data_IF_820179537755
#
_entry.id   IF_820179537755
#
_cell.length_a   1.000
_cell.length_b   1.000
_cell.length_c   1.000
_cell.angle_alpha   90.00
_cell.angle_beta   90.00
_cell.angle_gamma   90.00
#
_symmetry.space_group_name_H-M   'P 1'
#
loop_
_entity.id
_entity.type
_entity.pdbx_description
1 polymer ?
#
# COMPACT_ATOMS: atom_id res chain seq x y z
N UNK A 1 19.14 -9.01 -22.48
CA UNK A 1 19.88 -7.84 -21.48
C UNK A 1 19.28 -6.99 -20.50
N UNK A 2 19.78 -7.58 -19.31
CA UNK A 2 18.78 -7.22 -18.03
C UNK A 2 19.47 -6.21 -17.79
N UNK A 3 18.53 -5.13 -17.67
CA UNK A 3 18.87 -3.10 -17.17
C UNK A 3 18.39 -3.78 -15.66
N UNK A 4 20.08 -4.14 -14.89
CA UNK A 4 19.94 -3.74 -13.39
C UNK A 4 20.25 -2.57 -13.00
N UNK A 5 18.65 -1.94 -12.85
CA UNK A 5 18.65 -0.54 -12.46
C UNK A 5 19.35 -1.05 -10.68
N UNK A 6 20.45 -0.14 -10.38
CA UNK A 6 21.45 -0.62 -9.30
C UNK A 6 20.53 0.98 -8.45
N UNK A 7 19.67 0.90 -7.81
CA UNK A 7 18.81 1.91 -7.40
C UNK A 7 20.01 1.70 -6.32
N UNK A 8 20.64 2.96 -5.85
CA UNK A 8 21.24 3.43 -4.29
C UNK A 8 20.34 3.50 -3.43
N UNK A 9 20.73 2.73 -2.22
CA UNK A 9 20.21 2.75 -0.94
C UNK A 9 20.92 4.64 -0.83
N UNK A 10 20.32 5.12 -0.90
CA UNK A 10 19.99 6.67 -0.85
C UNK A 10 19.45 7.06 0.59
N UNK A 11 19.72 8.04 1.11
CA UNK A 11 18.98 8.59 2.65
C UNK A 11 17.52 8.96 1.95
N UNK A 12 16.31 8.38 2.90
CA UNK A 12 14.83 8.59 2.55
C UNK A 12 14.52 10.32 1.92
N UNK A 13 14.28 10.59 0.50
CA UNK A 13 14.02 11.64 -0.28
C UNK A 13 12.63 11.43 -0.24
N UNK A 14 11.96 12.69 0.31
CA UNK A 14 10.80 13.08 0.14
C UNK A 14 10.23 14.40 -1.02
N UNK A 15 11.07 14.54 -2.13
CA UNK A 15 10.76 14.77 -3.50
C UNK A 15 9.96 14.26 -4.35
N UNK A 16 8.80 14.92 -4.61
CA UNK A 16 7.79 14.15 -4.90
C UNK A 16 6.85 15.64 -5.87
N UNK A 17 6.01 14.73 -7.01
CA UNK A 17 6.24 16.08 -8.26
C UNK A 17 5.09 16.42 -7.72
N UNK A 18 4.67 17.57 -7.90
CA UNK A 18 3.09 18.15 -7.82
C UNK A 18 2.62 17.99 -9.51
N UNK A 19 1.48 17.16 -9.61
CA UNK A 19 1.28 16.86 -10.90
C UNK A 19 -0.22 17.28 -11.01
N UNK A 20 -0.78 18.30 -12.13
CA UNK A 20 -2.07 18.18 -12.26
C UNK A 20 -3.35 17.20 -12.11
N UNK A 21 -3.94 17.81 -11.03
CA UNK A 21 -4.62 16.48 -10.10
C UNK A 21 -6.09 17.00 -10.45
N UNK A 22 -6.73 16.70 -11.55
CA UNK A 22 -8.24 17.41 -11.71
C UNK A 22 -9.20 16.22 -11.41
N UNK A 23 -8.79 14.88 -10.67
CA UNK A 23 -9.71 14.05 -9.74
C UNK A 23 -9.85 12.52 -10.55
N UNK A 24 -9.96 12.04 -9.56
CA UNK A 24 -10.70 10.62 -9.75
C UNK A 24 -11.82 10.15 -9.03
N UNK A 25 -12.09 10.07 -9.97
CA UNK A 25 -14.14 9.28 -9.75
C UNK A 25 -14.38 7.85 -9.70
N UNK A 26 -15.09 7.45 -8.40
CA UNK A 26 -15.48 5.82 -8.27
C UNK A 26 -16.55 5.57 -9.62
N UNK A 27 -16.06 4.46 -10.07
CA UNK A 27 -16.75 4.20 -11.52
C UNK A 27 -18.39 3.08 -10.72
N UNK A 28 -17.63 1.76 -10.12
CA UNK A 28 -18.28 0.88 -9.59
C UNK A 28 -17.34 -0.06 -9.05
N UNK A 29 -18.32 -1.19 -8.50
CA UNK A 29 -17.50 -2.49 -7.74
C UNK A 29 -18.39 -2.23 -6.07
N UNK A 30 -18.30 -4.07 -5.61
CA UNK A 30 -18.76 -3.78 -4.53
C UNK A 30 -17.46 -3.17 -3.51
N UNK A 31 -17.77 -2.20 -2.25
CA UNK A 31 -17.61 -1.95 -1.29
C UNK A 31 -17.85 -1.72 -0.12
N UNK A 32 -17.39 -2.10 1.52
CA UNK A 32 -18.43 -1.23 2.37
C UNK A 32 -17.93 0.11 2.44
N UNK A 33 -19.26 0.97 2.78
CA UNK A 33 -18.76 2.68 3.09
C UNK A 33 -18.15 2.57 4.55
N UNK A 34 -17.83 3.92 4.64
CA UNK A 34 -17.20 4.08 5.92
C UNK A 34 -18.07 4.18 6.61
N UNK A 35 -17.69 4.12 7.97
CA UNK A 35 -17.80 3.83 9.34
C UNK A 35 -17.40 4.09 10.56
N UNK A 36 -17.67 5.25 11.30
CA UNK A 36 -16.82 5.64 12.92
C UNK A 36 -16.36 4.30 13.37
N UNK A 37 -14.94 4.06 13.54
CA UNK A 37 -14.62 3.16 14.11
C UNK A 37 -13.59 1.78 13.14
N UNK A 38 -14.26 2.27 11.62
CA UNK A 38 -13.35 1.29 10.65
C UNK A 38 -12.29 1.77 9.87
N UNK A 39 -11.55 1.35 9.59
CA UNK A 39 -10.23 1.79 8.95
C UNK A 39 -10.24 3.06 7.98
N UNK A 40 -9.90 4.16 8.22
CA UNK A 40 -9.65 5.47 8.00
C UNK A 40 -9.87 5.66 5.89
N UNK A 41 -10.63 5.93 5.82
CA UNK A 41 -10.98 5.96 4.25
C UNK A 41 -11.79 6.05 2.95
N UNK A 42 -12.45 5.92 1.98
CA UNK A 42 -13.70 5.78 1.12
C UNK A 42 -14.15 5.18 0.81
N UNK A 43 -13.30 4.52 0.39
CA UNK A 43 -13.51 2.85 -0.38
C UNK A 43 -13.05 1.79 0.51
N UNK A 44 -13.82 0.77 1.35
CA UNK A 44 -13.61 -0.31 1.95
C UNK A 44 -13.00 -1.39 1.47
N UNK A 45 -12.16 -1.73 1.06
CA UNK A 45 -12.35 -3.56 0.17
C UNK A 45 -11.84 -4.30 1.78
N UNK A 46 -12.72 -5.12 2.45
CA UNK A 46 -12.66 -5.58 3.86
C UNK A 46 -12.69 -7.24 3.53
N UNK A 47 -13.36 -7.55 2.61
CA UNK A 47 -13.63 -8.91 2.31
C UNK A 47 -12.79 -9.42 0.89
N UNK A 48 -12.14 -10.64 1.23
CA UNK A 48 -11.69 -11.25 -0.41
C UNK A 48 -12.52 -11.00 -1.04
N UNK A 49 -11.88 -10.66 -2.50
CA UNK A 49 -12.64 -10.03 -3.67
C UNK A 49 -13.30 -9.40 -4.01
N UNK A 50 -13.81 -8.69 -2.70
CA UNK A 50 -13.76 -7.36 -2.87
C UNK A 50 -13.31 -6.05 -3.67
N UNK A 51 -13.73 -5.40 -4.61
CA UNK A 51 -12.87 -4.65 -5.70
C UNK A 51 -13.96 -3.04 -6.07
N UNK A 52 -13.20 -2.90 -6.31
CA UNK A 52 -13.48 -1.10 -7.04
C UNK A 52 -12.82 -0.84 -8.28
N UNK A 53 -13.61 -0.46 -9.51
CA UNK A 53 -13.40 0.45 -10.53
C UNK A 53 -12.89 1.82 -10.01
N UNK A 54 -11.68 2.62 -10.38
CA UNK A 54 -11.96 4.26 -10.30
C UNK A 54 -11.20 4.86 -11.52
N UNK A 55 -11.34 6.07 -12.02
CA UNK A 55 -11.26 6.19 -13.55
C UNK A 55 -10.87 7.98 -12.97
N UNK A 56 -9.70 8.42 -13.74
CA UNK A 56 -9.60 9.85 -13.87
C UNK A 56 -7.82 9.91 -13.89
N UNK A 57 -7.75 11.37 -13.00
CA UNK A 57 -6.32 11.49 -13.53
C UNK A 57 -6.11 12.15 -12.15
N UNK A 58 -5.07 11.94 -10.85
CA UNK A 58 -4.44 12.21 -9.44
C UNK A 58 -4.09 11.36 -8.69
N UNK A 59 -4.12 11.74 -7.29
CA UNK A 59 -3.64 10.58 -6.38
C UNK A 59 -4.52 9.99 -6.01
N UNK A 60 -4.17 8.81 -5.63
CA UNK A 60 -4.68 7.62 -5.02
C UNK A 60 -3.88 6.91 -3.72
N UNK A 61 -4.79 6.96 -2.51
CA UNK A 61 -4.01 6.66 -1.17
C UNK A 61 -4.59 4.92 -0.85
N UNK A 62 -3.77 4.18 -0.89
CA UNK A 62 -4.07 2.61 -0.18
C UNK A 62 -3.88 2.68 1.20
N UNK A 63 -4.47 2.93 2.01
CA UNK A 63 -4.00 2.40 3.58
C UNK A 63 -4.25 1.37 3.62
N UNK A 64 -3.80 0.13 3.99
CA UNK A 64 -3.49 -1.55 4.93
C UNK A 64 -3.52 -1.57 6.38
N UNK A 65 -4.17 -2.67 6.20
CA UNK A 65 -4.52 -2.48 7.64
C UNK A 65 -4.50 -4.55 7.57
N UNK A 66 -3.61 -5.17 8.37
CA UNK A 66 -3.19 -6.50 8.18
C UNK A 66 -4.23 -7.26 9.13
N UNK A 67 -4.90 -7.85 9.32
CA UNK A 67 -5.85 -8.52 10.05
C UNK A 67 -4.99 -9.97 11.13
N UNK A 68 -3.95 -9.88 11.48
CA UNK A 68 -3.24 -11.66 11.67
C UNK A 68 -4.22 -11.52 13.34
N UNK A 69 -4.58 -10.56 13.89
CA UNK A 69 -5.78 -11.44 15.22
C UNK A 69 -6.74 -12.21 14.97
N UNK A 70 -6.87 -12.16 13.71
CA UNK A 70 -8.08 -13.00 13.52
C UNK A 70 -7.86 -13.92 12.40
N UNK A 71 -6.93 -14.10 11.55
CA UNK A 71 -6.44 -14.88 11.11
C UNK A 71 -5.04 -14.90 10.41
N UNK A 72 -3.82 -15.23 10.93
CA UNK A 72 -2.32 -15.08 10.55
C UNK A 72 -2.39 -16.29 8.85
N UNK A 73 -1.32 -16.27 8.02
CA UNK A 73 -0.57 -16.84 7.14
C UNK A 73 0.09 -15.85 6.14
N UNK A 74 0.66 -17.05 4.83
CA UNK A 74 0.64 -15.97 3.76
C UNK A 74 -0.34 -15.00 3.04
N UNK A 75 -0.01 -14.16 2.97
CA UNK A 75 -1.11 -13.02 1.94
C UNK A 75 -0.46 -12.62 0.75
N UNK A 76 -1.50 -12.30 -0.42
CA UNK A 76 -1.08 -11.82 -1.68
C UNK A 76 -1.44 -9.92 -1.48
N UNK A 77 -0.74 -9.32 -2.39
CA UNK A 77 -1.16 -8.05 -2.42
C UNK A 77 -2.59 -7.75 -3.24
N UNK A 78 -2.95 -6.59 -3.08
CA UNK A 78 -3.84 -6.67 -4.19
C UNK A 78 -3.70 -6.77 -5.87
N UNK A 79 -4.92 -7.67 -6.45
CA UNK A 79 -4.42 -7.27 -7.71
C UNK A 79 -5.23 -6.18 -8.33
N UNK A 80 -4.71 -5.11 -9.29
CA UNK A 80 -4.65 -4.17 -9.76
C UNK A 80 -4.54 -4.60 -11.70
N UNK A 81 -5.96 -4.65 -12.47
CA UNK A 81 -5.88 -4.35 -13.44
C UNK A 81 -5.98 -2.56 -14.21
N UNK A 82 -5.01 -2.12 -15.41
CA UNK A 82 -5.16 -1.17 -15.05
C UNK A 82 -5.34 -0.79 -16.80
N UNK A 83 -5.89 0.39 -16.70
CA UNK A 83 -5.51 0.85 -18.32
C UNK A 83 -5.17 2.27 -18.03
N UNK A 84 -4.18 2.35 -18.87
CA UNK A 84 -3.17 3.58 -18.04
C UNK A 84 -1.80 3.63 -17.36
N UNK A 85 -2.13 4.46 -16.66
CA UNK A 85 -1.09 4.77 -15.15
C UNK A 85 -1.34 4.16 -14.07
N UNK A 86 -0.83 3.77 -13.38
CA UNK A 86 -1.04 3.26 -12.21
C UNK A 86 0.23 3.05 -11.34
N UNK A 87 0.75 3.90 -11.15
CA UNK A 87 2.63 4.03 -10.24
C UNK A 87 2.34 4.67 -9.02
N UNK A 88 2.92 3.59 -8.64
CA UNK A 88 3.33 4.33 -7.25
C UNK A 88 4.36 5.27 -6.87
N UNK A 89 4.32 6.07 -6.11
CA UNK A 89 4.61 7.51 -6.08
C UNK A 89 5.08 8.01 -4.46
N UNK A 90 4.81 7.31 -3.62
CA UNK A 90 5.19 7.02 -2.52
C UNK A 90 4.55 6.05 -1.25
N UNK A 91 5.56 5.99 -0.44
CA UNK A 91 4.51 5.11 1.10
C UNK A 91 5.22 6.26 2.23
N UNK A 92 3.86 5.83 3.02
CA UNK A 92 4.10 6.49 4.31
C UNK A 92 3.58 5.62 5.60
N UNK A 93 4.17 6.14 7.15
CA UNK A 93 3.82 6.01 8.08
C UNK A 93 4.54 4.40 8.15
N UNK A 94 4.50 2.87 8.72
CA UNK A 94 5.58 2.21 8.81
C UNK A 94 5.39 1.57 7.69
N UNK A 95 6.78 0.72 7.00
CA UNK A 95 6.61 -0.15 6.23
C UNK A 95 6.13 -1.12 7.19
N UNK A 96 5.49 -2.18 6.83
CA UNK A 96 5.43 -3.54 7.31
C UNK A 96 6.51 -4.47 7.67
N UNK A 97 7.42 -4.52 8.70
CA UNK A 97 8.36 -5.48 9.30
C UNK A 97 9.63 -5.15 9.04
N UNK A 98 9.53 -3.95 8.40
CA UNK A 98 11.14 -2.69 8.70
C UNK A 98 10.91 -2.62 10.28
N UNK A 99 9.93 -2.30 11.13
CA UNK A 99 9.95 -2.61 12.13
C UNK A 99 9.48 -3.85 12.87
N UNK A 100 9.90 -4.63 13.83
CA UNK A 100 9.00 -5.34 14.13
C UNK A 100 7.59 -4.69 14.77
N UNK A 101 6.54 -5.17 14.77
CA UNK A 101 5.26 -4.85 15.29
C UNK A 101 5.53 -5.15 17.21
N UNK A 102 5.14 -4.22 17.89
CA UNK A 102 5.62 -4.03 19.26
C UNK A 102 5.23 -5.41 20.23
N UNK A 103 5.06 -6.25 19.45
CA UNK A 103 4.75 -8.16 19.54
C UNK A 103 5.54 -9.08 18.66
N UNK A 104 6.48 -8.52 17.99
CA UNK A 104 7.40 -9.72 17.46
C UNK A 104 8.11 -10.59 18.45
N UNK A 105 7.85 -11.19 19.06
CA UNK A 105 8.55 -12.05 20.35
C UNK A 105 8.96 -13.36 19.25
N UNK A 106 9.66 -13.54 18.64
CA UNK A 106 10.51 -14.72 17.73
C UNK A 106 11.92 -14.57 18.19
N UNK A 107 12.72 -15.51 19.11
CA UNK A 107 13.16 -15.33 19.40
C UNK A 107 14.78 -15.52 18.44
N UNK A 108 13.86 -15.81 17.23
CA UNK A 108 15.17 -16.31 16.65
C UNK A 108 16.01 -15.57 15.82
N UNK A 109 15.15 -14.19 15.74
CA UNK A 109 15.59 -12.86 15.00
C UNK A 109 15.22 -13.01 13.74
N UNK A 110 14.46 -13.90 12.83
CA UNK A 110 14.06 -14.36 11.65
C UNK A 110 13.17 -13.78 10.93
N UNK A 111 12.34 -13.33 11.90
CA UNK A 111 10.89 -12.50 11.41
C UNK A 111 11.10 -11.52 10.19
N UNK A 112 11.01 -11.86 8.86
CA UNK A 112 10.92 -11.03 7.94
C UNK A 112 9.38 -10.07 7.42
N UNK A 113 8.64 -9.84 8.51
CA UNK A 113 7.04 -8.90 8.35
C UNK A 113 6.35 -10.19 7.84
N UNK A 114 4.73 -9.51 8.18
CA UNK A 114 4.27 -8.26 8.08
C UNK A 114 2.82 -8.55 9.22
N UNK A 115 3.57 -8.61 10.30
CA UNK A 115 2.16 -8.28 11.27
C UNK A 115 1.71 -9.51 12.23
N UNK A 116 1.76 -9.74 12.93
CA UNK A 116 1.70 -11.30 13.97
C UNK A 116 2.45 -11.53 15.53
N UNK A 117 2.21 -12.63 15.57
CA UNK A 117 3.35 -12.91 17.31
C UNK A 117 2.96 -14.65 18.03
N UNK A 118 3.33 -15.38 18.16
CA UNK A 118 3.45 -16.57 19.45
C UNK A 118 2.41 -16.96 19.27
N UNK A 119 1.19 -16.01 19.71
CA UNK A 119 -0.08 -15.69 20.29
C UNK A 119 -0.91 -16.16 19.02
N UNK A 120 -0.84 -15.91 17.94
CA UNK A 120 -1.66 -15.32 16.84
C UNK A 120 -1.26 -16.01 15.28
N UNK A 121 0.51 -16.23 15.13
CA UNK A 121 0.85 -16.97 14.18
C UNK A 121 1.40 -15.54 13.53
N UNK A 122 1.89 -15.58 11.88
CA UNK A 122 2.85 -14.28 11.59
C UNK A 122 2.05 -14.55 9.98
N UNK A 123 1.43 -12.90 9.47
CA UNK A 123 1.36 -12.76 8.04
C UNK A 123 2.98 -12.61 7.45
N UNK A 124 2.52 -12.61 6.12
CA UNK A 124 3.70 -12.38 5.02
C UNK A 124 3.39 -12.58 3.89
N UNK A 125 3.87 -11.36 2.81
CA UNK A 125 3.54 -11.15 1.32
C UNK A 125 4.33 -12.28 0.47
N UNK A 126 3.47 -12.21 -0.38
CA UNK A 126 4.51 -13.65 -1.72
C UNK A 126 5.44 -13.00 -2.03
N UNK A 127 5.01 -11.65 -2.37
CA UNK A 127 6.62 -11.16 -3.46
C UNK A 127 7.55 -11.07 -2.73
N UNK A 128 8.07 -10.66 -1.37
CA UNK A 128 8.97 -10.84 -0.72
C UNK A 128 8.68 -8.77 -0.47
N UNK A 129 7.61 -7.89 -0.96
CA UNK A 129 7.42 -6.30 -0.77
C UNK A 129 7.20 -6.40 0.70
N UNK A 130 7.27 -5.41 1.13
CA UNK A 130 7.00 -5.03 2.39
C UNK A 130 5.92 -3.98 1.63
N UNK A 131 4.48 -3.86 1.53
CA UNK A 131 3.83 -2.73 2.17
C UNK A 131 3.90 -1.89 3.00
N UNK A 132 3.92 -0.73 2.34
CA UNK A 132 3.73 0.63 3.31
C UNK A 132 2.39 0.70 4.39
N UNK A 133 1.94 1.39 5.43
CA UNK A 133 0.98 1.42 5.93
C UNK A 133 -0.21 2.22 5.18
N UNK A 134 0.36 3.34 4.55
CA UNK A 134 0.21 4.05 3.50
C UNK A 134 0.73 4.24 2.07
N UNK A 135 0.15 3.51 1.20
CA UNK A 135 0.74 3.54 -0.24
C UNK A 135 0.05 5.07 -0.84
N UNK A 136 0.71 5.44 -1.79
CA UNK A 136 0.17 6.16 -2.66
C UNK A 136 0.45 6.55 -4.44
N UNK A 137 -0.59 6.04 -5.04
CA UNK A 137 -0.34 6.05 -6.40
C UNK A 137 -0.59 7.14 -7.29
N UNK A 138 -0.34 7.84 -8.48
CA UNK A 138 -0.64 8.40 -9.55
C UNK A 138 -1.27 7.68 -10.28
N UNK A 139 -2.58 8.07 -10.23
CA UNK A 139 -3.74 7.01 -11.69
C UNK A 139 -3.60 8.39 -12.76
N UNK A 140 -3.37 7.40 -14.01
CA UNK A 140 -4.03 8.53 -15.02
C UNK A 140 -4.54 7.61 -16.03
N UNK A 141 -5.74 7.11 -16.18
CA UNK A 141 -6.72 6.08 -17.15
C UNK A 141 -8.12 5.78 -16.16
N UNK A 142 -8.02 3.94 -15.76
CA UNK A 142 -8.60 3.64 -15.10
C UNK A 142 -7.66 2.57 -14.41
N UNK A 143 -8.28 2.22 -12.91
CA UNK A 143 -8.01 0.83 -12.02
C UNK A 143 -8.95 0.50 -11.80
N UNK A 144 -8.70 -1.35 -11.85
CA UNK A 144 -9.16 -2.08 -10.98
C UNK A 144 -8.84 -2.20 -9.55
N UNK A 145 -9.01 -2.06 -8.52
CA UNK A 145 -8.00 -2.79 -7.40
C UNK A 145 -9.32 -3.88 -6.87
N UNK A 146 -8.53 -5.30 -6.21
CA UNK A 146 -9.49 -5.98 -6.08
C UNK A 146 -8.76 -6.69 -4.88
N UNK A 147 -9.11 -7.03 -3.49
CA UNK A 147 -8.75 -7.97 -2.69
C UNK A 147 -8.34 -9.60 -3.27
N UNK A 148 -6.97 -9.86 -2.66
CA UNK A 148 -6.75 -11.18 -3.02
C UNK A 148 -6.27 -12.22 -1.93
N UNK A 149 -6.71 -11.60 -0.86
CA UNK A 149 -6.42 -12.69 0.16
C UNK A 149 -6.19 -14.23 0.33
N UNK A 150 -5.65 -14.48 1.25
CA UNK A 150 -5.39 -16.32 1.16
C UNK A 150 -5.31 -16.64 2.43
N UNK A 151 -4.51 -17.37 3.36
CA UNK A 151 -4.49 -17.34 4.19
C UNK A 151 -4.42 -16.30 5.92
N UNK A 152 -3.81 -15.56 5.13
CA UNK A 152 -3.78 -14.18 6.03
C UNK A 152 -4.18 -13.11 5.49
N UNK A 153 -5.33 -12.68 6.38
CA UNK A 153 -6.37 -11.61 6.21
C UNK A 153 -5.53 -10.15 6.62
N UNK A 154 -6.11 -9.52 5.46
CA UNK A 154 -6.35 -7.91 5.40
C UNK A 154 -7.34 -6.96 4.90
N UNK A 155 -6.76 -6.00 5.17
CA UNK A 155 -8.22 -4.65 5.13
C UNK A 155 -7.50 -3.96 4.01
N UNK A 156 -7.84 -3.36 2.80
CA UNK A 156 -7.42 -2.12 2.38
C UNK A 156 -8.58 -1.30 2.01
N UNK A 157 -8.40 0.01 2.77
CA UNK A 157 -9.48 1.50 2.53
C UNK A 157 -8.55 2.34 1.55
N UNK A 158 -9.11 2.59 0.28
CA UNK A 158 -8.88 3.34 -0.93
C UNK A 158 -9.63 4.78 -0.67
N UNK A 159 -8.71 5.91 -0.91
CA UNK A 159 -8.88 6.92 -1.03
C UNK A 159 -8.09 7.66 -2.09
N UNK A 160 -8.90 8.88 -2.39
CA UNK A 160 -8.36 10.09 -3.17
C UNK A 160 -7.40 11.08 -2.23
N UNK A 161 -6.15 11.53 -2.84
CA UNK A 161 -5.21 12.26 -2.34
C UNK A 161 -5.16 13.43 -2.83
N UNK A 162 -4.56 14.26 -2.41
CA UNK A 162 -3.33 15.26 -3.00
C UNK A 162 -1.79 15.32 -2.55
N UNK A 163 -1.45 16.19 -3.06
CA UNK A 163 0.37 16.52 -3.12
C UNK A 163 0.68 16.99 -2.18
N UNK A 164 -0.12 17.53 -1.21
CA UNK A 164 0.10 18.62 0.07
C UNK A 164 0.15 17.29 1.20
N UNK A 165 -1.02 16.31 1.23
CA UNK A 165 -1.21 14.85 2.00
C UNK A 165 -0.02 14.31 1.60
N UNK A 166 -0.21 14.07 0.77
CA UNK A 166 1.03 12.61 0.43
C UNK A 166 2.31 13.46 1.03
N UNK A 167 2.74 14.55 0.37
CA UNK A 167 4.26 15.67 1.24
C UNK A 167 4.37 15.52 2.46
N UNK A 168 3.12 15.84 3.45
CA UNK A 168 3.07 16.27 5.00
C UNK A 168 2.94 14.46 5.67
N UNK A 169 2.66 13.56 4.72
CA UNK A 169 3.09 12.43 5.34
C UNK A 169 4.17 11.53 5.12
N UNK A 170 4.79 11.40 4.31
CA UNK A 170 5.79 11.17 3.36
C UNK A 170 6.99 12.05 4.71
N UNK A 171 6.98 13.59 5.12
CA UNK A 171 8.09 14.29 5.71
C UNK A 171 8.08 13.62 7.46
N UNK A 172 6.88 12.82 7.33
CA UNK A 172 6.91 12.12 8.91
C UNK A 172 8.16 10.69 8.95
N UNK A 173 7.21 9.84 8.39
CA UNK A 173 8.05 8.37 8.67
C UNK A 173 7.41 8.32 6.99
N UNK A 174 8.53 8.13 5.83
CA UNK A 174 8.35 8.10 4.85
C UNK A 174 8.77 7.79 3.04
N UNK A 175 8.74 7.56 1.69
CA UNK A 175 9.77 7.98 1.34
C UNK A 175 8.79 7.74 -0.18
N UNK A 176 9.71 8.55 -0.71
CA UNK A 176 8.84 9.12 -2.33
C UNK A 176 9.66 7.76 -3.03
N UNK A 177 9.10 7.33 -3.88
CA UNK A 177 8.91 6.65 -4.80
C UNK A 177 8.70 6.81 -6.20
N UNK A 178 8.86 8.33 -6.68
CA UNK A 178 8.24 9.43 -7.92
C UNK A 178 9.29 8.85 -8.49
N UNK A 179 8.82 8.59 -9.65
CA UNK A 179 9.60 8.08 -11.36
C UNK A 179 10.14 9.57 -11.99
N UNK A 180 9.57 10.02 -11.53
CA UNK A 180 10.06 11.75 -12.41
C UNK A 180 11.19 12.44 -11.38
N UNK A 181 11.79 11.68 -10.36
CA UNK A 181 13.23 12.16 -9.36
C UNK A 181 13.67 10.82 -9.65
N UNK A 182 13.49 9.52 -10.42
CA UNK A 182 14.01 9.08 -10.36
C UNK A 182 14.42 8.24 -9.58
N UNK A 183 13.51 7.84 -8.51
CA UNK A 183 12.85 7.31 -7.41
C UNK A 183 12.47 6.04 -8.14
N UNK A 184 12.18 4.50 -7.69
CA UNK A 184 11.50 3.63 -7.74
C UNK A 184 11.42 2.70 -6.59
N UNK A 185 10.48 2.58 -6.36
CA UNK A 185 9.95 1.43 -5.18
C UNK A 185 11.11 0.47 -5.15
N UNK A 186 11.73 0.25 -4.23
CA UNK A 186 12.68 -0.90 -3.51
C UNK A 186 11.80 -2.38 -3.61
N UNK A 187 11.04 -2.97 -4.76
CA UNK A 187 10.85 -4.46 -4.53
C UNK A 187 12.03 -5.15 -4.93
N UNK A 188 12.44 -5.32 -3.71
CA UNK A 188 14.18 -6.47 -3.64
C UNK A 188 13.23 -8.00 -3.86
#
# INVERSE_FOLDING_TARGET
>A
MTLALSCGLGAADTLFAERANPGVSYVEGPYVEFQPGYLTGTWLLFHNSDWIRLSGTGYVRLRWEVEYWKRAGITNDLVADVTGTWDMVAGAGFRFGDQPAPFCNDPSAACVNATGGTDYGYTWFTNEANHWNNEYFWLDGEVTLQTAETLGLYNVAVQTSDYATILEDINGLGASYDPDFGACPCYS
#
